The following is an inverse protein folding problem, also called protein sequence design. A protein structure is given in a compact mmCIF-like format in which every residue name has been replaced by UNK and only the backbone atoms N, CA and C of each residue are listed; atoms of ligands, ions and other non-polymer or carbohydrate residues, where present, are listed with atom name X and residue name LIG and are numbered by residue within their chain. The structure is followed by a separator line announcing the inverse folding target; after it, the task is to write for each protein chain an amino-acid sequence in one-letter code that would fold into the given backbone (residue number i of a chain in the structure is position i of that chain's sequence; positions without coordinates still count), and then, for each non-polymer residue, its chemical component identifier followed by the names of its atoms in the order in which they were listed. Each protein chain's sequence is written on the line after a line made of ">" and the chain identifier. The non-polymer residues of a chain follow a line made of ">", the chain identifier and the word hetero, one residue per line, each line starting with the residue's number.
data_IF_457007124491
#
_entry.id   IF_457007124491
#
_cell.length_a   1.000
_cell.length_b   1.000
_cell.length_c   1.000
_cell.angle_alpha   90.00
_cell.angle_beta   90.00
_cell.angle_gamma   90.00
#
_symmetry.space_group_name_H-M   'P 1'
#
loop_
_entity.id
_entity.type
_entity.pdbx_description
1 polymer ?
#
# COMPACT_ATOMS: atom_id res chain seq x y z
N UNK A 1 -16.60 -27.25 -8.19
CA UNK A 1 -17.22 -28.06 -8.86
C UNK A 1 -15.88 -28.73 -9.91
N UNK A 2 -15.36 -28.37 -10.50
CA UNK A 2 -13.91 -28.91 -10.86
C UNK A 2 -12.96 -29.15 -9.78
N UNK A 3 -12.26 -29.02 -9.03
CA UNK A 3 -11.54 -29.54 -7.97
C UNK A 3 -12.50 -30.51 -6.93
N UNK A 4 -13.76 -30.87 -7.03
CA UNK A 4 -14.72 -32.11 -6.94
C UNK A 4 -14.29 -32.98 -7.93
N UNK A 5 -14.28 -32.98 -9.37
CA UNK A 5 -14.42 -33.67 -10.07
C UNK A 5 -12.66 -34.43 -10.10
N UNK A 6 -11.66 -33.62 -10.26
CA UNK A 6 -10.35 -34.10 -9.84
C UNK A 6 -10.53 -34.73 -8.89
N UNK A 7 -10.72 -34.10 -7.54
CA UNK A 7 -10.43 -35.85 -6.80
C UNK A 7 -11.09 -37.17 -6.69
N UNK A 8 -12.28 -37.12 -7.59
CA UNK A 8 -13.07 -38.10 -7.73
C UNK A 8 -12.39 -38.64 -9.02
N UNK A 9 -11.64 -38.30 -9.86
CA UNK A 9 -10.77 -38.79 -10.93
C UNK A 9 -9.41 -39.25 -10.44
N UNK A 10 -8.86 -38.73 -9.54
CA UNK A 10 -7.69 -39.20 -8.96
C UNK A 10 -7.90 -39.92 -7.65
N UNK A 11 -9.33 -40.56 -7.35
CA UNK A 11 -9.43 -41.41 -6.61
C UNK A 11 -9.67 -42.76 -7.45
N UNK A 12 -10.34 -42.51 -8.66
CA UNK A 12 -10.25 -43.90 -9.62
C UNK A 12 -8.70 -44.38 -9.93
N UNK A 13 -7.83 -43.22 -10.80
CA UNK A 13 -6.53 -43.38 -10.74
C UNK A 13 -6.18 -44.14 -9.67
N UNK A 14 -5.88 -43.77 -8.35
CA UNK A 14 -5.16 -44.67 -6.90
C UNK A 14 -5.80 -45.96 -6.91
N UNK A 15 -7.07 -46.30 -7.20
CA UNK A 15 -8.29 -47.42 -7.75
C UNK A 15 -6.99 -48.55 -8.47
N UNK A 16 -7.41 -48.27 -9.47
CA UNK A 16 -6.29 -48.62 -10.52
C UNK A 16 -5.08 -48.69 -10.54
N UNK A 17 -4.47 -47.90 -9.62
CA UNK A 17 -3.12 -48.41 -9.39
C UNK A 17 -2.78 -49.20 -8.38
N UNK A 18 -3.64 -49.13 -7.14
CA UNK A 18 -3.57 -50.45 -6.34
C UNK A 18 -4.04 -51.98 -7.28
N UNK A 19 -4.73 -52.32 -7.79
CA UNK A 19 -5.33 -53.36 -8.95
C UNK A 19 -4.02 -53.97 -9.85
N UNK A 20 -3.53 -52.39 -10.72
CA UNK A 20 -2.23 -52.87 -11.28
C UNK A 20 -1.07 -53.32 -10.97
N UNK A 21 -1.08 -52.89 -9.18
CA UNK A 21 -0.03 -53.63 -8.57
C UNK A 21 -0.18 -54.98 -8.01
N UNK A 22 -1.52 -55.50 -8.31
CA UNK A 22 -1.91 -56.62 -7.46
C UNK A 22 -1.75 -57.71 -9.07
N UNK A 23 -2.00 -57.28 -10.18
CA UNK A 23 -1.50 -57.99 -11.00
C UNK A 23 0.02 -58.22 -11.50
N UNK A 24 0.54 -57.19 -11.18
CA UNK A 24 2.35 -56.87 -11.19
C UNK A 24 2.79 -58.25 -10.46
N UNK A 25 2.19 -58.07 -9.32
CA UNK A 25 2.26 -59.31 -8.63
C UNK A 25 2.26 -60.86 -8.85
N UNK A 26 1.20 -61.03 -9.46
CA UNK A 26 0.86 -62.11 -10.09
C UNK A 26 1.21 -62.45 -11.17
N UNK A 27 1.29 -61.24 -11.85
CA UNK A 27 2.31 -62.15 -12.90
C UNK A 27 3.81 -62.37 -12.77
N UNK A 28 4.45 -61.53 -11.63
CA UNK A 28 5.63 -62.81 -11.18
C UNK A 28 5.74 -63.73 -10.70
N UNK A 29 4.71 -64.16 -10.10
CA UNK A 29 4.24 -65.26 -9.36
C UNK A 29 4.12 -66.92 -10.11
N UNK A 30 3.10 -65.97 -11.48
CA UNK A 30 2.50 -67.16 -12.27
C UNK A 30 4.15 -67.35 -13.39
N UNK A 31 3.90 -69.13 -13.65
CA UNK A 31 5.25 -69.46 -14.73
C UNK A 31 4.51 -68.79 -15.98
N UNK A 32 5.66 -68.54 -16.80
CA UNK A 32 4.96 -68.17 -18.37
C UNK A 32 4.33 -69.42 -18.91
N UNK A 33 3.31 -68.82 -19.23
CA UNK A 33 2.45 -69.54 -20.25
C UNK A 33 0.91 -69.00 -20.41
N UNK A 34 0.11 -69.94 -20.43
CA UNK A 34 -1.63 -69.25 -21.57
C UNK A 34 -2.22 -68.42 -19.99
N UNK A 35 -1.57 -69.52 -18.93
CA UNK A 35 -2.19 -68.53 -17.55
C UNK A 35 -1.37 -67.10 -17.36
N UNK A 36 -0.30 -66.61 -17.41
CA UNK A 36 0.36 -65.59 -17.20
C UNK A 36 0.01 -64.93 -18.27
N UNK A 37 -0.30 -64.87 -19.80
CA UNK A 37 -0.81 -64.26 -20.41
C UNK A 37 -2.33 -63.43 -20.40
N UNK A 38 -3.31 -64.47 -19.79
CA UNK A 38 -4.31 -64.16 -19.07
C UNK A 38 -4.02 -63.11 -18.47
N UNK A 39 -3.65 -63.31 -17.75
CA UNK A 39 -3.29 -62.04 -16.26
C UNK A 39 -2.72 -60.63 -16.90
N UNK A 40 -2.06 -61.00 -17.72
CA UNK A 40 -1.24 -59.69 -18.61
C UNK A 40 -2.77 -59.27 -19.38
N UNK A 41 -3.24 -59.77 -20.04
CA UNK A 41 -4.29 -59.17 -20.65
C UNK A 41 -5.25 -58.63 -20.03
N UNK A 42 -5.73 -58.79 -18.72
CA UNK A 42 -6.55 -58.05 -17.41
C UNK A 42 -5.98 -56.86 -17.22
N UNK A 43 -4.56 -57.31 -16.80
CA UNK A 43 -3.66 -56.16 -16.59
C UNK A 43 -3.79 -54.96 -17.36
N UNK A 44 -3.62 -54.92 -18.60
CA UNK A 44 -3.59 -54.48 -19.78
C UNK A 44 -4.99 -53.35 -20.27
N UNK A 45 -6.21 -54.42 -19.66
CA UNK A 45 -7.19 -53.11 -19.66
C UNK A 45 -6.91 -52.51 -18.55
N UNK A 46 -6.87 -53.00 -17.76
CA UNK A 46 -6.87 -51.88 -16.02
C UNK A 46 -5.87 -50.54 -16.57
N UNK A 47 -4.90 -50.89 -17.34
CA UNK A 47 -3.93 -50.09 -17.33
C UNK A 47 -4.21 -48.79 -18.41
N UNK A 48 -5.18 -49.70 -19.47
CA UNK A 48 -6.05 -48.17 -20.21
C UNK A 48 -7.04 -47.56 -19.93
N UNK A 49 -7.87 -48.21 -18.54
CA UNK A 49 -8.77 -47.84 -18.13
C UNK A 49 -7.69 -46.34 -17.30
N UNK A 50 -6.72 -47.03 -16.76
CA UNK A 50 -6.19 -45.65 -16.07
C UNK A 50 -5.73 -45.03 -16.64
N UNK A 51 -5.13 -45.35 -17.93
CA UNK A 51 -4.76 -44.10 -19.00
C UNK A 51 -6.10 -42.96 -19.25
N UNK A 52 -7.20 -43.26 -19.57
CA UNK A 52 -8.21 -42.44 -19.91
C UNK A 52 -8.71 -41.48 -18.52
N UNK A 53 -8.31 -42.29 -17.66
CA UNK A 53 -8.60 -41.43 -16.10
C UNK A 53 -7.59 -40.29 -16.09
N UNK A 54 -5.98 -40.16 -16.24
CA UNK A 54 -5.23 -40.03 -16.23
C UNK A 54 -5.15 -38.31 -17.57
N UNK A 55 -5.47 -38.60 -18.45
CA UNK A 55 -5.87 -38.00 -19.48
C UNK A 55 -6.79 -36.60 -19.17
N UNK A 56 -7.67 -37.48 -18.40
CA UNK A 56 -9.47 -36.37 -18.16
C UNK A 56 -8.41 -35.60 -17.04
N UNK A 57 -8.24 -35.90 -15.91
CA UNK A 57 -7.38 -35.56 -15.39
C UNK A 57 -6.11 -34.20 -15.54
N UNK A 58 -5.55 -34.51 -16.58
CA UNK A 58 -4.93 -33.61 -17.26
C UNK A 58 -4.93 -32.47 -17.69
N UNK A 59 -7.00 -32.72 -18.50
CA UNK A 59 -7.91 -31.93 -19.52
C UNK A 59 -8.07 -31.24 -18.10
N UNK A 60 -8.50 -31.28 -16.69
CA UNK A 60 -9.20 -30.86 -15.54
C UNK A 60 -7.99 -29.66 -14.91
N UNK A 61 -6.76 -30.45 -15.12
CA UNK A 61 -5.81 -29.24 -14.89
C UNK A 61 -5.32 -27.99 -15.22
N UNK A 62 -5.59 -28.40 -16.86
CA UNK A 62 -5.54 -27.27 -17.62
C UNK A 62 -6.71 -26.48 -17.59
N UNK A 63 -7.76 -27.43 -17.39
CA UNK A 63 -8.91 -26.17 -16.99
C UNK A 63 -8.98 -25.33 -16.28
N UNK A 64 -8.38 -25.71 -14.34
CA UNK A 64 -8.58 -25.22 -13.40
C UNK A 64 -7.52 -24.18 -13.86
N UNK A 65 -6.14 -24.40 -14.33
CA UNK A 65 -5.14 -23.55 -14.78
C UNK A 65 -5.87 -22.06 -15.30
N UNK A 66 -6.45 -22.57 -16.47
CA UNK A 66 -7.18 -21.33 -17.10
C UNK A 66 -8.25 -20.20 -16.39
N UNK A 67 -8.77 -21.12 -15.45
CA UNK A 67 -9.65 -20.12 -15.18
C UNK A 67 -8.83 -19.60 -13.54
N UNK A 68 -7.38 -20.05 -13.17
CA UNK A 68 -7.09 -19.49 -12.09
C UNK A 68 -6.63 -18.12 -12.95
N UNK A 69 -6.11 -17.89 -13.56
CA UNK A 69 -5.49 -17.08 -14.70
C UNK A 69 -6.88 -16.05 -14.88
N UNK A 70 -7.99 -16.31 -16.12
CA UNK A 70 -9.13 -15.63 -15.49
C UNK A 70 -9.51 -14.67 -14.14
N UNK A 71 -9.41 -16.04 -13.40
CA UNK A 71 -9.79 -14.95 -11.68
C UNK A 71 -9.16 -14.06 -11.65
N UNK A 72 -7.66 -14.29 -11.39
CA UNK A 72 -6.91 -13.10 -11.46
C UNK A 72 -7.02 -11.84 -12.15
N UNK A 73 -7.13 -12.30 -13.32
CA UNK A 73 -7.60 -11.11 -14.41
C UNK A 73 -8.73 -10.32 -13.85
N UNK A 74 -9.78 -10.98 -13.11
CA UNK A 74 -10.90 -10.38 -12.86
C UNK A 74 -11.42 -9.74 -11.73
N UNK A 75 -10.46 -10.15 -11.00
CA UNK A 75 -9.69 -9.23 -9.94
C UNK A 75 -9.19 -7.76 -9.76
N UNK A 76 -8.15 -7.89 -10.78
CA UNK A 76 -7.66 -6.66 -10.96
C UNK A 76 -8.41 -5.40 -12.27
N UNK A 77 -9.42 -6.93 -12.65
CA UNK A 77 -10.12 -5.45 -13.12
C UNK A 77 -11.45 -4.87 -12.24
N UNK A 78 -11.55 -5.71 -11.12
CA UNK A 78 -12.68 -5.72 -9.92
C UNK A 78 -11.91 -4.74 -9.44
N UNK A 79 -10.76 -4.48 -9.22
CA UNK A 79 -9.84 -3.33 -8.51
C UNK A 79 -10.19 -2.14 -9.02
N UNK A 80 -9.30 -2.46 -10.48
CA UNK A 80 -9.25 -0.94 -11.08
C UNK A 80 -10.91 -0.38 -11.61
N UNK A 81 -12.29 -1.24 -11.68
CA UNK A 81 -13.70 -0.56 -11.26
C UNK A 81 -13.74 -0.11 -9.96
N UNK A 82 -13.09 -0.75 -8.93
CA UNK A 82 -13.04 0.04 -7.79
C UNK A 82 -12.06 2.06 -7.76
N UNK A 83 -11.15 1.92 -7.93
CA UNK A 83 -10.41 3.05 -8.15
C UNK A 83 -11.27 3.96 -9.42
N UNK A 84 -11.70 3.37 -10.84
CA UNK A 84 -12.75 4.44 -11.90
C UNK A 84 -13.89 4.76 -10.41
N UNK A 85 -14.74 4.16 -9.77
CA UNK A 85 -15.34 4.63 -9.27
C UNK A 85 -15.08 5.48 -8.25
N UNK A 86 -14.46 5.83 -7.29
CA UNK A 86 -13.69 6.50 -6.66
C UNK A 86 -13.32 7.90 -7.00
N UNK A 87 -12.27 7.66 -8.09
CA UNK A 87 -12.28 8.82 -9.27
C UNK A 87 -13.61 9.55 -9.61
N UNK A 88 -14.52 8.71 -10.11
CA UNK A 88 -16.12 9.05 -10.82
C UNK A 88 -16.91 10.22 -9.22
N UNK A 89 -16.05 9.51 -8.31
CA UNK A 89 -16.68 10.51 -7.10
C UNK A 89 -16.10 11.58 -6.64
N UNK A 90 -15.02 11.14 -6.82
CA UNK A 90 -13.88 12.39 -6.27
C UNK A 90 -13.16 13.58 -7.69
N UNK A 91 -14.35 13.10 -8.47
CA UNK A 91 -14.32 14.13 -9.73
C UNK A 91 -16.10 14.82 -9.47
N UNK A 92 -16.57 14.52 -9.20
CA UNK A 92 -18.03 14.59 -8.79
C UNK A 92 -17.99 15.77 -7.67
N UNK A 93 -17.23 15.47 -6.49
CA UNK A 93 -17.01 16.59 -5.40
C UNK A 93 -15.81 17.78 -5.84
N UNK A 94 -14.92 17.38 -6.78
CA UNK A 94 -14.32 18.29 -6.86
C UNK A 94 -15.07 19.66 -7.73
N UNK A 95 -15.93 18.96 -9.23
CA UNK A 95 -17.15 19.54 -9.54
C UNK A 95 -18.45 20.28 -8.63
N UNK A 96 -18.11 19.86 -7.53
CA UNK A 96 -19.12 20.62 -6.57
C UNK A 96 -18.31 21.81 -6.11
N UNK A 97 -17.05 21.25 -5.66
CA UNK A 97 -16.34 22.40 -5.24
C UNK A 97 -16.14 23.17 -6.02
N UNK A 98 -15.72 23.41 -7.25
CA UNK A 98 -15.31 24.30 -8.37
C UNK A 98 -16.53 25.07 -8.01
N UNK A 99 -17.80 25.01 -8.44
CA UNK A 99 -19.14 25.07 -7.96
C UNK A 99 -19.48 26.78 -7.02
N UNK A 100 -19.02 26.19 -5.86
CA UNK A 100 -18.63 26.25 -4.84
C UNK A 100 -17.87 27.23 -4.51
N UNK A 101 -16.69 27.05 -4.88
CA UNK A 101 -15.49 28.53 -5.17
C UNK A 101 -16.20 29.20 -6.23
N UNK A 102 -16.71 30.21 -5.49
CA UNK A 102 -17.73 30.97 -6.08
C UNK A 102 -17.65 32.23 -7.25
N UNK A 103 -17.63 32.36 -8.14
CA UNK A 103 -17.87 33.31 -9.10
C UNK A 103 -18.36 34.38 -8.49
N UNK A 104 -18.85 34.89 -7.72
CA UNK A 104 -19.03 35.82 -6.42
C UNK A 104 -18.14 35.84 -5.39
N UNK A 105 -16.99 35.49 -5.58
CA UNK A 105 -15.36 35.80 -4.46
C UNK A 105 -14.62 36.32 -5.17
N UNK A 106 -14.77 36.63 -6.58
CA UNK A 106 -13.82 37.40 -7.41
C UNK A 106 -14.54 38.46 -7.49
N UNK A 107 -15.58 39.22 -7.65
CA UNK A 107 -15.62 40.48 -7.84
C UNK A 107 -15.47 40.80 -5.89
N UNK A 108 -16.14 40.15 -5.08
CA UNK A 108 -15.52 40.75 -3.50
C UNK A 108 -14.23 40.00 -3.22
N UNK A 109 -13.15 39.54 -4.23
CA UNK A 109 -11.84 39.86 -3.62
C UNK A 109 -11.36 41.17 -4.18
N UNK A 110 -11.80 41.58 -5.42
CA UNK A 110 -11.71 42.86 -6.33
C UNK A 110 -12.07 44.07 -5.52
N UNK A 111 -13.50 43.83 -4.88
CA UNK A 111 -13.79 45.11 -3.92
C UNK A 111 -13.32 45.21 -2.19
N UNK A 112 -12.97 43.92 -2.12
CA UNK A 112 -11.92 44.06 -0.78
C UNK A 112 -10.54 44.27 -1.31
N UNK A 113 -9.73 44.51 -2.16
CA UNK A 113 -8.22 44.93 -2.88
C UNK A 113 -8.53 46.36 -2.61
N UNK A 114 -9.83 46.69 -3.64
CA UNK A 114 -9.67 48.25 -3.66
C UNK A 114 -10.24 48.80 -2.32
N UNK A 115 -10.86 48.24 -1.33
CA UNK A 115 -11.28 48.46 -0.46
C UNK A 115 -10.04 48.98 0.54
N UNK A 116 -8.99 47.69 0.34
CA UNK A 116 -7.69 47.65 0.99
C UNK A 116 -6.47 48.70 0.47
N UNK A 117 -6.50 49.08 -0.79
CA UNK A 117 -6.10 50.41 -0.89
C UNK A 117 -6.24 51.69 -0.79
N UNK A 118 -8.07 51.79 -0.65
CA UNK A 118 -8.35 52.84 -0.08
C UNK A 118 -7.91 53.14 1.60
N UNK A 119 -8.14 51.91 2.08
CA UNK A 119 -7.64 51.92 3.58
C UNK A 119 -6.21 52.29 3.90
N UNK A 120 -5.52 51.45 2.55
CA UNK A 120 -4.12 52.01 2.62
C UNK A 120 -3.76 53.54 2.39
N UNK A 121 -4.21 54.34 1.62
CA UNK A 121 -4.58 55.50 1.33
C UNK A 121 -5.13 56.39 2.05
N UNK A 122 -6.21 56.18 3.15
CA UNK A 122 -6.80 56.75 4.37
C UNK A 122 -5.63 56.38 5.28
N UNK A 123 -5.01 55.83 5.46
CA UNK A 123 -4.32 55.30 6.13
C UNK A 123 -2.78 56.26 6.54
N UNK A 124 -2.51 56.46 5.23
CA UNK A 124 -1.52 57.08 4.60
C UNK A 124 -1.45 58.42 5.06
N UNK A 125 -2.51 58.96 4.33
CA UNK A 125 -3.34 60.45 4.51
C UNK A 125 -3.53 60.72 5.92
N UNK A 126 -3.94 60.01 7.06
CA UNK A 126 -4.11 60.05 8.50
C UNK A 126 -2.85 60.05 9.19
N UNK A 127 -1.84 59.43 8.94
CA UNK A 127 -0.75 58.93 9.23
C UNK A 127 0.48 60.52 8.84
N UNK A 128 -0.63 61.19 7.79
CA UNK A 128 0.92 62.04 7.24
C UNK A 128 1.80 61.98 6.17
N UNK A 129 2.41 60.62 5.99
CA UNK A 129 3.29 59.82 5.29
C UNK A 129 3.19 60.06 3.99
N UNK A 130 2.95 60.85 3.17
CA UNK A 130 3.64 61.15 1.75
C UNK A 130 4.51 60.18 1.74
N UNK A 131 4.52 58.86 1.57
CA UNK A 131 5.52 58.55 0.27
C UNK A 131 5.56 58.92 -1.25
N UNK A 132 5.73 60.07 -1.31
CA UNK A 132 6.87 61.09 -2.26
C UNK A 132 8.09 60.36 -2.29
N UNK A 133 7.61 58.89 -2.89
CA UNK A 133 8.90 58.63 -4.02
C UNK A 133 9.32 59.55 -4.81
N UNK A 134 10.48 60.47 -4.29
CA UNK A 134 10.89 61.12 -5.65
C UNK A 134 10.47 60.56 -6.64
N UNK A 135 10.38 60.75 -7.81
CA UNK A 135 10.79 60.33 -9.19
C UNK A 135 11.87 60.72 -10.09
N UNK A 136 12.95 60.84 -9.12
CA UNK A 136 14.24 60.73 -9.08
C UNK A 136 14.88 59.56 -8.65
N UNK A 137 14.46 58.36 -8.15
CA UNK A 137 15.04 56.73 -8.11
C UNK A 137 15.24 56.64 -8.90
N UNK A 138 16.26 56.37 -9.17
CA UNK A 138 17.13 55.90 -10.37
C UNK A 138 17.23 54.29 -10.49
N UNK A 139 16.52 53.56 -11.43
CA UNK A 139 16.42 51.83 -11.38
C UNK A 139 17.77 51.36 -11.66
N UNK A 140 18.44 51.84 -11.85
CA UNK A 140 19.91 51.43 -12.22
C UNK A 140 20.97 51.20 -11.31
N UNK A 141 20.28 52.19 -9.99
CA UNK A 141 21.43 52.25 -9.00
C UNK A 141 20.72 50.80 -7.93
N UNK A 142 19.41 51.27 -7.83
CA UNK A 142 18.49 49.74 -7.13
C UNK A 142 18.66 48.44 -8.02
N UNK A 143 19.10 48.20 -9.17
CA UNK A 143 19.65 46.62 -10.18
C UNK A 143 21.26 46.65 -9.56
N UNK A 144 22.28 48.18 -9.23
CA UNK A 144 23.25 47.64 -8.38
C UNK A 144 23.53 46.94 -7.41
N UNK A 145 22.51 47.68 -6.37
CA UNK A 145 22.25 47.02 -5.07
C UNK A 145 21.83 45.67 -4.91
N UNK A 146 20.83 45.32 -6.04
CA UNK A 146 20.01 44.04 -5.90
C UNK A 146 21.05 42.68 -6.15
N UNK A 147 22.04 43.13 -7.69
CA UNK A 147 23.30 42.29 -8.01
C UNK A 147 24.26 42.49 -6.64
N UNK A 148 24.43 43.47 -5.67
CA UNK A 148 25.65 43.74 -5.03
C UNK A 148 25.05 42.33 -3.91
N UNK A 149 23.97 42.12 -3.27
CA UNK A 149 23.32 41.52 -2.57
C UNK A 149 23.13 40.18 -3.07
N UNK A 150 22.95 39.60 -4.26
CA UNK A 150 23.03 38.67 -5.08
C UNK A 150 24.23 37.90 -4.52
N UNK A 151 25.23 39.21 -4.82
CA UNK A 151 26.85 38.91 -4.60
C UNK A 151 27.74 38.17 -3.22
N UNK A 152 26.39 38.96 -2.41
CA UNK A 152 26.91 38.92 -0.98
C UNK A 152 26.12 37.27 -0.46
N UNK A 153 25.01 37.04 -0.93
CA UNK A 153 24.30 34.98 -0.53
C UNK A 153 25.42 34.64 -1.69
N UNK A 154 25.87 35.07 -2.42
CA UNK A 154 26.37 34.06 -3.54
C UNK A 154 28.07 33.52 -2.69
N UNK A 155 28.29 34.16 -1.77
CA UNK A 155 29.40 34.22 -1.39
C UNK A 155 29.54 33.30 0.20
N UNK A 156 27.74 33.23 0.47
CA UNK A 156 27.73 32.40 1.63
C UNK A 156 27.38 30.80 1.02
N UNK A 157 26.51 30.84 -0.25
CA UNK A 157 26.28 29.56 -1.12
C UNK A 157 27.60 28.70 -0.94
N UNK A 158 29.00 29.29 -1.15
CA UNK A 158 29.95 28.12 -1.44
C UNK A 158 30.85 27.82 0.21
N UNK A 159 30.00 28.53 1.16
CA UNK A 159 30.64 28.23 1.85
C UNK A 159 29.83 26.92 2.80
N UNK A 160 29.25 26.00 2.12
CA UNK A 160 28.93 25.11 2.93
C UNK A 160 27.51 24.62 3.45
N UNK A 161 27.11 23.87 2.83
CA UNK A 161 25.44 23.78 3.57
C UNK A 161 25.03 23.79 5.36
N UNK A 162 24.16 24.55 5.69
CA UNK A 162 24.20 24.96 6.63
C UNK A 162 24.59 23.66 8.00
N UNK A 163 25.15 24.33 8.95
CA UNK A 163 25.79 23.35 10.18
C UNK A 163 24.41 22.35 10.36
N UNK A 164 23.40 23.09 10.51
CA UNK A 164 22.00 21.83 10.85
C UNK A 164 21.80 20.27 9.53
N UNK A 165 22.27 20.93 8.38
CA UNK A 165 22.02 19.77 7.53
C UNK A 165 23.32 18.74 7.00
N UNK A 166 24.22 18.85 7.68
CA UNK A 166 25.41 17.99 7.92
C UNK A 166 25.50 16.58 8.79
N UNK A 167 25.40 15.53 8.49
CA UNK A 167 25.24 14.65 9.24
C UNK A 167 26.61 13.73 8.82
N UNK A 168 27.48 14.00 9.80
CA UNK A 168 28.78 13.64 10.18
C UNK A 168 28.35 12.27 10.81
N UNK A 169 29.21 11.36 10.38
CA UNK A 169 30.03 9.89 11.15
C UNK A 169 29.17 9.27 12.15
N UNK A 170 29.52 8.01 12.08
CA UNK A 170 29.92 6.92 11.49
C UNK A 170 29.87 5.57 12.25
N UNK A 171 29.18 4.57 12.26
CA UNK A 171 29.29 3.27 12.86
C UNK A 171 30.23 2.70 13.78
N UNK A 172 30.16 2.85 14.83
CA UNK A 172 30.79 2.47 16.28
C UNK A 172 30.70 2.91 17.40
N UNK A 173 30.05 2.64 18.56
CA UNK A 173 29.97 2.81 19.94
C UNK A 173 29.56 2.05 20.45
N UNK A 174 29.79 1.16 20.54
CA UNK A 174 30.02 -0.54 21.56
C UNK A 174 30.29 0.65 22.70
N UNK A 175 29.41 0.05 24.07
CA UNK A 175 29.82 0.38 25.44
C UNK A 175 30.32 1.79 25.78
N UNK A 176 29.01 2.54 25.91
CA UNK A 176 29.27 3.70 27.44
C UNK A 176 28.48 3.12 28.17
N UNK A 177 29.21 2.51 29.60
CA UNK A 177 28.56 1.65 31.08
C UNK A 177 28.31 2.73 31.45
N UNK A 178 27.09 3.23 31.91
CA UNK A 178 26.76 3.74 32.57
C UNK A 178 25.76 3.22 33.97
N UNK A 179 26.59 3.54 35.31
CA UNK A 179 26.59 2.21 36.69
C UNK A 179 24.87 2.12 36.82
N UNK A 180 24.92 0.93 37.47
CA UNK A 180 23.69 0.08 37.92
C UNK A 180 22.84 1.07 39.09
N UNK A 181 22.04 1.03 39.42
CA UNK A 181 20.84 1.49 40.01
C UNK A 181 19.79 1.14 40.79
N UNK A 182 20.14 0.91 42.24
CA UNK A 182 19.79 0.02 43.31
C UNK A 182 18.53 -0.25 43.22
N UNK A 183 18.13 -1.72 43.47
CA UNK A 183 16.63 -2.68 43.61
C UNK A 183 16.17 -2.51 44.60
N UNK A 184 14.83 -2.28 45.47
CA UNK A 184 14.53 -1.87 46.09
C UNK A 184 13.32 -2.49 46.23
N UNK A 185 13.31 -3.71 46.70
CA UNK A 185 11.52 -4.66 47.24
C UNK A 185 10.10 -3.73 46.80
N UNK A 186 9.03 -4.09 46.41
CA UNK A 186 7.83 -3.96 46.89
C UNK A 186 6.73 -4.62 45.67
N UNK A 187 5.97 -5.26 45.53
CA UNK A 187 4.88 -5.24 45.71
C UNK A 187 3.53 -5.08 44.31
N UNK A 188 3.60 -6.31 43.33
CA UNK A 188 2.48 -6.39 42.21
C UNK A 188 1.41 -6.23 43.31
N UNK A 189 -0.16 -5.73 43.29
CA UNK A 189 -1.11 -5.71 42.53
C UNK A 189 -1.47 -5.02 41.59
N UNK A 190 -2.07 -5.09 40.47
CA UNK A 190 -3.41 -4.72 40.10
C UNK A 190 -3.39 -4.91 38.76
N UNK A 191 -4.23 -5.55 37.79
CA UNK A 191 -4.88 -5.83 36.52
C UNK A 191 -5.50 -4.45 35.91
N UNK A 192 -5.66 -3.37 34.88
CA UNK A 192 -5.79 -2.12 34.47
C UNK A 192 -6.18 -2.70 33.56
N UNK A 193 -7.47 -2.50 32.82
CA UNK A 193 -8.31 -3.07 31.81
C UNK A 193 -7.57 -1.74 30.54
N UNK A 194 -7.35 -2.37 29.59
CA UNK A 194 -7.26 -1.16 28.24
C UNK A 194 -8.10 -1.29 27.22
N UNK A 195 -8.09 -0.08 27.19
CA UNK A 195 -9.40 -0.23 26.09
C UNK A 195 -8.46 -0.50 24.83
N UNK A 196 -9.39 -0.48 23.04
CA UNK A 196 -8.61 -1.25 22.22
C UNK A 196 -7.85 0.02 21.42
N UNK A 197 -7.81 1.00 22.01
CA UNK A 197 -6.43 1.40 21.33
C UNK A 197 -4.61 1.63 22.44
N UNK A 198 -5.08 0.78 23.60
CA UNK A 198 -4.30 0.27 24.48
C UNK A 198 -4.00 1.42 25.70
N UNK A 199 -4.61 2.15 25.94
CA UNK A 199 -4.56 3.29 26.92
C UNK A 199 -5.09 3.31 27.95
N UNK A 200 -4.84 3.06 29.34
CA UNK A 200 -5.30 2.97 30.74
C UNK A 200 -6.61 3.47 30.39
N UNK A 201 -8.09 2.85 31.13
CA UNK A 201 -9.24 3.07 31.02
C UNK A 201 -9.38 3.75 32.24
N UNK A 202 -9.84 5.21 32.51
CA UNK A 202 -10.15 5.82 33.86
C UNK A 202 -11.37 5.58 34.46
N UNK A 203 -11.87 5.53 35.55
CA UNK A 203 -13.13 5.01 36.33
C UNK A 203 -13.79 5.90 35.78
N UNK A 204 -15.12 5.83 35.14
CA UNK A 204 -15.94 6.62 35.28
C UNK A 204 -16.73 6.89 36.78
N UNK A 205 -16.78 8.06 37.04
CA UNK A 205 -17.65 8.28 38.24
C UNK A 205 -19.13 8.40 37.83
N UNK A 206 -20.00 7.72 38.38
CA UNK A 206 -21.13 7.27 38.54
C UNK A 206 -21.71 8.60 39.64
N UNK A 207 -22.16 9.76 38.55
CA UNK A 207 -23.17 10.65 39.65
C UNK A 207 -24.29 10.03 39.95
N UNK A 208 -24.82 9.57 41.19
CA UNK A 208 -25.98 9.42 41.64
C UNK A 208 -26.51 10.67 42.05
N UNK A 209 -27.97 10.86 41.88
CA UNK A 209 -28.62 11.74 41.77
C UNK A 209 -29.45 11.38 43.74
#
# INVERSE_FOLDING_TARGET
>A
QINKRGESVDEKIQKLDAELARYKEQIKKTRPGPAQEAVKARAMRVLKQKRMYEGQRDMLYNQTFNLDQVAFAAEGIKDAQQTMSALKSANKELKGMMKTVKIQDIDSLQDEMMDLMDVSSEIQETLGRSYNVPDDIDEDELLGELDALEADMGFETEAGVPSYLQTESDPDAAELNLPAAPAGHGVRPNAQAEDELGLPTVPRASLRG
#
